data_IF_481001826558
#
_entry.id   IF_481001826558
#
_cell.length_a   1.000
_cell.length_b   1.000
_cell.length_c   1.000
_cell.angle_alpha   90.00
_cell.angle_beta   90.00
_cell.angle_gamma   90.00
#
_symmetry.space_group_name_H-M   'P 1'
#
loop_
_entity.id
_entity.type
_entity.pdbx_description
1 polymer ?
#
# COMPACT_ATOMS: atom_id res chain seq x y z
N UNK A 1 2.87 -11.32 14.93
CA UNK A 1 2.42 -11.08 13.88
C UNK A 1 0.66 -11.62 14.01
N UNK A 2 -0.27 -11.01 14.23
CA UNK A 2 -1.53 -10.76 14.41
C UNK A 2 -2.33 -9.84 13.49
N UNK A 3 -2.75 -10.08 12.62
CA UNK A 3 -3.85 -8.89 11.77
C UNK A 3 -4.95 -8.55 12.54
N UNK A 4 -4.98 -7.34 12.45
CA UNK A 4 -6.67 -7.49 13.01
C UNK A 4 -7.94 -6.84 12.15
N UNK A 5 -8.80 -7.93 13.14
CA UNK A 5 -10.52 -8.51 12.26
C UNK A 5 -11.09 -7.05 12.56
N UNK A 6 -12.23 -6.49 11.64
CA UNK A 6 -12.30 -7.38 10.38
C UNK A 6 -11.14 -6.61 9.14
N UNK A 7 -10.92 -7.46 8.41
CA UNK A 7 -9.84 -6.90 7.36
C UNK A 7 -10.03 -7.41 5.94
N UNK A 8 -9.65 -6.58 4.99
CA UNK A 8 -9.51 -6.31 3.33
C UNK A 8 -7.91 -7.05 3.29
N UNK A 9 -7.15 -8.22 3.03
CA UNK A 9 -6.70 -9.20 2.65
C UNK A 9 -6.04 -9.09 1.57
N UNK A 10 -4.80 -9.91 1.31
CA UNK A 10 -4.31 -9.75 0.00
C UNK A 10 -3.45 -8.66 -0.43
N UNK A 11 -1.88 -9.23 -0.94
CA UNK A 11 -1.02 -8.62 -0.84
C UNK A 11 0.30 -8.75 -1.95
N UNK A 12 -0.72 -9.43 -3.14
CA UNK A 12 0.12 -9.67 -4.51
C UNK A 12 -1.47 -9.25 -5.95
N UNK A 13 -0.68 -8.11 -6.32
CA UNK A 13 -1.33 -7.94 -7.24
C UNK A 13 -0.78 -6.99 -8.31
N UNK A 14 -1.58 -6.48 -9.18
CA UNK A 14 -1.31 -5.61 -9.91
C UNK A 14 -2.59 -4.75 -10.29
N UNK A 15 -2.23 -3.10 -10.64
CA UNK A 15 -3.83 -2.61 -11.32
C UNK A 15 -3.64 -1.02 -12.18
N UNK A 16 -4.21 -0.51 -12.45
CA UNK A 16 -4.32 0.90 -12.80
C UNK A 16 -5.04 1.92 -11.53
N UNK A 17 -3.88 2.73 -11.58
CA UNK A 17 -3.91 4.21 -11.13
C UNK A 17 -5.71 4.70 -11.40
N UNK A 18 -6.68 4.77 -10.07
CA UNK A 18 -7.51 5.77 -10.57
C UNK A 18 -7.58 6.72 -10.86
N UNK A 19 -7.10 7.50 -9.21
CA UNK A 19 -6.53 8.71 -8.88
C UNK A 19 -5.63 8.82 -7.97
N UNK A 20 -5.17 10.09 -7.63
CA UNK A 20 -4.04 10.66 -6.83
C UNK A 20 -4.18 11.29 -5.85
N UNK A 21 -3.31 11.15 -4.44
CA UNK A 21 -3.65 12.51 -3.71
C UNK A 21 -2.92 13.39 -3.92
N UNK A 22 -2.83 14.38 -3.14
CA UNK A 22 -2.20 16.13 -3.43
C UNK A 22 -0.89 15.85 -2.81
N UNK A 23 0.33 16.40 -3.62
CA UNK A 23 1.91 16.01 -3.02
C UNK A 23 2.43 14.63 -3.69
N UNK A 24 1.40 13.58 -4.41
CA UNK A 24 2.23 12.32 -5.27
C UNK A 24 2.58 12.91 -6.32
N UNK A 25 3.48 12.19 -6.66
CA UNK A 25 4.74 12.88 -7.49
C UNK A 25 5.38 11.14 -8.59
N UNK A 26 5.07 10.33 -7.96
CA UNK A 26 5.47 8.83 -8.39
C UNK A 26 4.81 8.24 -9.43
N UNK A 27 3.57 8.91 -9.69
CA UNK A 27 2.56 7.83 -10.66
C UNK A 27 1.47 8.90 -10.73
N UNK A 28 0.62 8.31 -11.85
CA UNK A 28 -0.31 9.42 -12.42
C UNK A 28 -1.28 8.38 -12.74
N UNK A 29 -2.80 8.54 -12.70
CA UNK A 29 -3.76 7.88 -13.22
C UNK A 29 -3.73 7.63 -14.92
N UNK A 30 -4.32 6.37 -14.82
CA UNK A 30 -3.87 5.09 -16.12
C UNK A 30 -2.61 4.55 -15.94
N UNK A 31 -1.49 4.86 -15.23
CA UNK A 31 -0.33 3.77 -15.28
C UNK A 31 -0.79 2.77 -14.58
N UNK A 32 -0.14 1.57 -14.82
CA UNK A 32 -0.17 0.16 -14.23
C UNK A 32 1.03 0.19 -13.13
N UNK A 33 0.50 -0.39 -12.03
CA UNK A 33 1.09 -0.25 -11.06
C UNK A 33 1.39 -1.83 -10.23
N UNK A 34 2.16 -2.03 -9.51
CA UNK A 34 2.13 -3.15 -8.07
C UNK A 34 2.36 -2.14 -6.87
N UNK A 35 1.02 -2.81 -6.07
CA UNK A 35 1.13 -2.50 -4.71
C UNK A 35 2.92 -2.96 -4.00
N UNK A 36 3.30 -2.82 -3.20
CA UNK A 36 4.44 -3.00 -2.34
C UNK A 36 3.76 -3.22 -0.51
N UNK A 37 3.97 -4.55 -0.51
CA UNK A 37 4.03 -4.64 0.89
C UNK A 37 4.76 -4.34 1.54
N UNK A 38 6.18 -4.68 1.15
CA UNK A 38 7.21 -3.94 1.62
C UNK A 38 7.48 -2.27 1.37
N UNK A 39 7.02 -1.91 1.91
CA UNK A 39 7.07 -0.12 1.13
C UNK A 39 9.00 0.40 0.88
N UNK A 40 8.88 1.48 0.01
CA UNK A 40 10.34 2.15 -0.11
C UNK A 40 10.03 3.55 0.81
N UNK A 41 9.88 4.24 1.81
CA UNK A 41 10.00 5.42 1.90
C UNK A 41 11.30 6.22 1.35
N UNK A 42 12.89 5.54 1.38
CA UNK A 42 13.86 6.36 1.00
C UNK A 42 14.44 7.32 1.95
N UNK A 43 13.86 7.33 2.78
CA UNK A 43 14.72 8.36 4.30
C UNK A 43 14.69 7.65 5.58
N UNK A 44 14.41 6.41 6.25
CA UNK A 44 14.36 5.63 7.02
C UNK A 44 16.50 5.46 6.54
N UNK A 45 16.92 5.02 7.59
CA UNK A 45 18.24 3.95 7.93
C UNK A 45 17.83 2.78 7.17
N UNK A 46 17.07 1.94 7.57
CA UNK A 46 16.75 0.63 6.74
C UNK A 46 16.36 0.81 5.06
N UNK A 47 15.94 2.15 4.44
CA UNK A 47 16.29 2.31 3.15
C UNK A 47 16.97 2.47 2.72
N UNK A 48 18.01 3.39 3.58
CA UNK A 48 19.47 4.22 2.80
C UNK A 48 20.53 2.57 2.67
N UNK A 49 20.19 2.10 3.84
CA UNK A 49 21.32 0.94 3.88
C UNK A 49 21.31 0.05 2.42
N UNK A 50 22.54 0.04 1.77
CA UNK A 50 22.69 -0.83 0.78
C UNK A 50 22.59 -2.56 0.93
N UNK A 51 22.33 -2.83 1.66
CA UNK A 51 21.56 -4.29 2.02
C UNK A 51 20.48 -4.50 2.57
N UNK A 52 19.83 -2.97 3.25
CA UNK A 52 18.38 -3.22 3.47
C UNK A 52 17.22 -2.79 2.81
N UNK A 53 16.23 -3.70 3.02
CA UNK A 53 14.86 -3.77 2.44
C UNK A 53 13.58 -3.54 3.33
N UNK A 54 13.52 -3.70 4.62
CA UNK A 54 12.61 -3.53 5.23
C UNK A 54 12.63 -2.82 6.14
N UNK A 55 11.74 -1.46 5.04
CA UNK A 55 11.38 -0.46 5.74
C UNK A 55 10.65 0.30 7.13
N UNK A 56 10.70 0.80 7.82
CA UNK A 56 10.40 1.07 9.16
C UNK A 56 8.60 1.46 8.67
N UNK A 57 8.67 1.41 7.82
CA UNK A 57 6.98 2.25 7.31
C UNK A 57 6.22 1.14 7.11
N UNK A 58 6.31 -0.43 6.81
CA UNK A 58 6.15 -1.71 6.78
C UNK A 58 5.25 -2.13 7.71
N UNK A 59 3.76 -2.96 7.05
CA UNK A 59 3.31 -2.70 8.46
C UNK A 59 3.01 -4.40 8.49
N UNK A 60 4.38 -4.97 8.44
CA UNK A 60 4.49 -6.28 8.80
C UNK A 60 3.79 -6.98 10.30
N UNK A 61 3.89 -5.84 11.16
CA UNK A 61 3.54 -5.95 12.80
C UNK A 61 1.96 -6.02 12.90
N UNK A 62 1.13 -5.83 12.10
CA UNK A 62 -0.47 -5.96 11.73
C UNK A 62 -1.11 -4.88 12.39
N UNK A 63 -0.75 -3.22 12.36
CA UNK A 63 -1.59 -2.19 12.66
C UNK A 63 -2.79 -2.15 11.96
N UNK A 64 -2.52 -2.46 10.95
CA UNK A 64 -4.30 -2.71 9.68
C UNK A 64 -4.94 -1.18 9.81
N UNK A 65 -4.06 0.07 9.24
CA UNK A 65 -3.96 1.35 9.43
C UNK A 65 -3.32 1.78 8.07
N UNK A 66 -3.74 3.09 7.34
CA UNK A 66 -2.63 4.05 6.83
C UNK A 66 -1.73 4.52 7.57
N UNK A 67 -0.48 5.54 7.22
CA UNK A 67 0.24 6.04 7.54
C UNK A 67 -0.38 7.11 8.70
N UNK A 68 -1.72 7.53 8.31
CA UNK A 68 -2.42 8.45 8.85
C UNK A 68 -3.30 7.90 10.33
N UNK A 69 -2.88 6.51 10.72
CA UNK A 69 -3.78 5.62 11.44
C UNK A 69 -5.10 5.44 11.19
N UNK A 70 -5.74 5.72 10.29
CA UNK A 70 -6.73 5.70 9.64
C UNK A 70 -7.31 4.30 8.64
N UNK A 71 -8.58 4.16 8.32
CA UNK A 71 -8.92 3.20 7.50
C UNK A 71 -9.61 3.93 6.64
N UNK A 72 -9.29 3.35 5.10
CA UNK A 72 -10.07 4.42 3.95
C UNK A 72 -11.51 2.90 3.82
N UNK A 73 -11.74 1.80 4.09
CA UNK A 73 -12.62 0.96 4.40
C UNK A 73 -13.73 1.30 5.03
N UNK A 74 -14.73 0.64 4.80
CA UNK A 74 -16.22 0.44 5.32
C UNK A 74 -16.96 -0.23 4.91
N UNK A 75 -17.46 -1.29 5.41
CA UNK A 75 -18.38 -2.39 5.05
C UNK A 75 -19.33 -2.50 5.94
N UNK A 76 -20.56 -2.47 5.56
CA UNK A 76 -22.34 -1.80 6.67
C UNK A 76 -21.78 -1.32 7.56
N UNK A 77 -21.43 0.21 7.60
CA UNK A 77 -21.31 1.01 8.06
C UNK A 77 -20.15 1.32 9.46
N UNK A 78 -18.99 -0.25 9.54
CA UNK A 78 -18.06 -0.33 10.29
C UNK A 78 -16.38 -0.30 9.34
N UNK A 79 -16.08 0.05 10.14
CA UNK A 79 -14.56 0.48 9.50
C UNK A 79 -14.02 -1.04 9.66
N UNK A 80 -13.07 -1.01 8.34
CA UNK A 80 -12.43 -2.52 7.93
C UNK A 80 -11.00 -2.37 7.60
N UNK A 81 -9.80 -3.35 8.56
CA UNK A 81 -8.73 -2.77 8.75
C UNK A 81 -7.76 -3.12 7.12
N UNK A 82 -7.15 -2.47 6.79
CA UNK A 82 -6.24 -2.67 5.86
C UNK A 82 -5.31 -3.93 5.99
N UNK A 83 -4.32 -4.36 5.03
CA UNK A 83 -3.39 -5.49 5.53
C UNK A 83 -2.23 -5.25 4.78
N UNK A 84 -0.98 -5.43 5.38
CA UNK A 84 0.03 -5.23 4.87
C UNK A 84 0.58 -4.26 3.76
N UNK A 85 0.02 -2.77 4.18
CA UNK A 85 -0.09 -1.67 3.36
C UNK A 85 -0.96 -1.89 1.49
N UNK A 86 -1.48 -2.86 1.36
CA UNK A 86 -1.78 -3.35 -0.29
C UNK A 86 -3.22 -3.45 0.33
N UNK A 87 -3.76 -4.24 0.72
CA UNK A 87 -5.46 -4.83 0.71
C UNK A 87 -6.16 -5.20 -0.72
N UNK A 88 -5.28 -6.18 -1.14
CA UNK A 88 -5.93 -6.17 -2.86
C UNK A 88 -6.85 -6.85 -2.94
N UNK A 89 -7.44 -7.49 -2.14
CA UNK A 89 -8.96 -8.71 -2.52
C UNK A 89 -10.14 -7.45 -2.40
N UNK A 90 -10.29 -6.89 -3.30
CA UNK A 90 -11.23 -5.63 -3.51
C UNK A 90 -10.96 -5.26 -4.64
N UNK A 91 -11.96 -4.42 -5.37
CA UNK A 91 -11.61 -3.75 -6.94
C UNK A 91 -11.08 -2.31 -6.48
N UNK A 92 -11.18 -1.75 -5.89
CA UNK A 92 -10.34 -1.01 -5.55
C UNK A 92 -9.70 -0.77 -4.16
N UNK A 93 -8.19 -0.21 -3.95
CA UNK A 93 -7.31 0.02 -2.53
C UNK A 93 -7.10 1.58 -2.84
N UNK A 94 -6.85 1.71 -1.76
CA UNK A 94 -6.21 2.79 -1.80
C UNK A 94 -4.64 3.12 -0.45
N UNK A 95 -3.57 2.81 -1.01
CA UNK A 95 -2.36 2.82 -0.50
C UNK A 95 -1.36 4.26 -0.79
N UNK A 96 0.07 3.92 0.50
CA UNK A 96 0.83 5.50 0.79
C UNK A 96 1.49 5.21 -0.60
N UNK A 97 1.74 6.25 -1.22
CA UNK A 97 2.92 6.58 -2.42
C UNK A 97 4.07 5.96 -2.11
N UNK A 98 4.53 5.53 -1.05
CA UNK A 98 6.03 4.77 -0.85
C UNK A 98 5.44 3.21 -1.00
N UNK A 99 4.58 2.95 -1.02
CA UNK A 99 3.87 1.55 -0.87
C UNK A 99 3.19 1.36 -2.22
N UNK A 100 3.88 1.93 -3.39
CA UNK A 100 3.36 1.51 -4.89
C UNK A 100 4.42 1.90 -5.48
N UNK A 101 4.73 0.97 -7.02
CA UNK A 101 5.89 1.11 -8.20
C UNK A 101 4.91 1.00 -8.99
N UNK A 102 5.17 2.07 -10.39
CA UNK A 102 4.90 2.26 -11.66
C UNK A 102 5.45 1.30 -12.23
N UNK A 103 4.86 0.61 -13.29
CA UNK A 103 5.64 -0.76 -13.82
C UNK A 103 5.72 -0.55 -15.50
N UNK A 104 5.79 -1.33 -16.21
CA UNK A 104 5.47 -1.05 -17.34
C UNK A 104 4.50 -1.31 -18.43
N UNK A 105 3.92 -0.11 -18.93
CA UNK A 105 2.57 -0.19 -19.64
C UNK A 105 2.39 -1.04 -20.42
N UNK A 106 3.28 -1.72 -21.09
CA UNK A 106 3.11 -3.09 -22.23
C UNK A 106 2.96 -4.30 -20.99
N UNK A 107 3.36 -3.94 -20.14
CA UNK A 107 3.11 -5.35 -18.88
C UNK A 107 1.63 -6.22 -19.18
N UNK A 108 1.62 -7.67 -19.12
CA UNK A 108 0.31 -8.14 -19.51
C UNK A 108 -0.63 -7.64 -18.40
#
# INVERSE_FOLDING_TARGET
MVSKFPVIVGHEATGIVESIGEGVTTVKPGDKVIPLFLPQCRECNACRNPDGNLCIRSDITGRGVLADGTTRFTCKGKPVHHFMNTSTFTEYTVVDESSVAKIDDAAP
#
